data_IF_172525557914
#
_entry.id   IF_172525557914
#
_cell.length_a   1.000
_cell.length_b   1.000
_cell.length_c   1.000
_cell.angle_alpha   90.00
_cell.angle_beta   90.00
_cell.angle_gamma   90.00
#
_symmetry.space_group_name_H-M   'P 1'
#
loop_
_entity.id
_entity.type
_entity.pdbx_description
1 polymer ?
#
# COMPACT_ATOMS: atom_id res chain seq x y z
N UNK A 1 16.65 14.61 27.25
CA UNK A 1 15.81 13.14 28.04
C UNK A 1 14.71 13.08 27.42
N UNK A 2 13.32 14.12 27.83
CA UNK A 2 12.39 13.94 28.02
C UNK A 2 11.45 13.75 26.54
N UNK A 3 11.97 14.63 25.54
CA UNK A 3 11.81 14.94 24.28
C UNK A 3 12.46 13.78 23.80
N UNK A 4 13.36 13.17 24.11
CA UNK A 4 14.06 11.98 23.67
C UNK A 4 13.60 10.78 23.52
N UNK A 5 13.01 11.06 24.75
CA UNK A 5 12.15 9.34 25.01
C UNK A 5 10.77 9.48 24.53
N UNK A 6 10.06 10.48 24.51
CA UNK A 6 8.84 10.56 23.35
C UNK A 6 9.46 10.34 21.85
N UNK A 7 10.00 11.01 21.01
CA UNK A 7 10.58 10.49 19.80
C UNK A 7 10.49 9.00 19.72
N UNK A 8 11.28 8.54 20.91
CA UNK A 8 11.57 7.42 20.45
C UNK A 8 10.28 6.32 20.98
N UNK A 9 9.69 6.61 21.70
CA UNK A 9 7.90 5.92 21.68
C UNK A 9 6.83 6.44 19.88
N UNK A 10 7.80 7.33 20.25
CA UNK A 10 6.47 7.54 18.68
C UNK A 10 7.02 6.56 17.82
N UNK A 11 8.75 6.44 17.20
CA UNK A 11 9.11 5.92 16.55
C UNK A 11 8.99 3.91 16.60
N UNK A 12 8.93 3.57 17.77
CA UNK A 12 8.61 2.35 18.39
C UNK A 12 7.22 1.98 18.04
N UNK A 13 6.29 2.88 17.99
CA UNK A 13 4.81 2.74 17.96
C UNK A 13 4.09 2.50 16.32
N UNK A 14 5.38 2.95 15.78
CA UNK A 14 4.69 3.75 14.30
C UNK A 14 5.30 2.36 13.81
N UNK A 15 6.29 1.87 14.16
CA UNK A 15 7.24 0.70 13.52
C UNK A 15 6.42 -0.82 13.77
N UNK A 16 5.88 -0.59 15.29
CA UNK A 16 4.88 -1.93 15.61
C UNK A 16 3.55 -1.65 14.75
N UNK A 17 3.16 -0.67 14.61
CA UNK A 17 1.68 -0.67 13.68
C UNK A 17 1.94 -1.07 12.37
N UNK A 18 3.48 -0.44 11.40
CA UNK A 18 3.64 -1.11 10.37
C UNK A 18 4.34 -2.49 10.63
N UNK A 19 4.85 -3.23 11.36
CA UNK A 19 4.87 -4.50 11.48
C UNK A 19 3.48 -5.48 11.35
N UNK A 20 2.88 -5.00 12.34
CA UNK A 20 1.63 -5.81 12.35
C UNK A 20 0.93 -5.68 11.29
N UNK A 21 0.68 -4.44 10.37
CA UNK A 21 -0.07 -4.53 9.14
C UNK A 21 0.47 -5.36 7.76
N UNK A 22 2.03 -5.25 7.95
CA UNK A 22 2.68 -6.12 6.85
C UNK A 22 2.25 -7.62 7.08
N UNK A 23 1.97 -7.99 8.53
CA UNK A 23 2.14 -9.49 9.18
C UNK A 23 0.43 -9.86 8.39
N UNK A 24 -0.40 -9.04 8.94
CA UNK A 24 -1.71 -8.73 8.13
C UNK A 24 -1.77 -9.23 6.77
N UNK A 25 -1.24 -8.38 6.21
CA UNK A 25 -1.34 -8.57 4.30
C UNK A 25 -0.49 -9.44 4.04
N UNK A 26 0.28 -10.13 5.35
CA UNK A 26 1.17 -11.41 4.53
C UNK A 26 -0.03 -12.78 4.79
N UNK A 27 -0.67 -12.73 5.90
CA UNK A 27 -1.42 -13.93 5.85
C UNK A 27 -3.05 -13.81 5.10
N UNK A 28 -3.69 -12.56 4.96
CA UNK A 28 -4.40 -12.80 3.59
C UNK A 28 -3.53 -12.62 1.77
N UNK A 29 -2.49 -12.68 2.00
CA UNK A 29 -1.93 -13.20 0.70
C UNK A 29 -2.06 -14.78 0.52
N UNK A 30 -0.85 -15.23 1.71
CA UNK A 30 -1.37 -16.63 2.22
C UNK A 30 -2.64 -17.38 1.87
N UNK A 31 -3.91 -16.74 2.26
CA UNK A 31 -5.12 -17.06 1.51
C UNK A 31 -5.70 -16.48 0.72
N UNK A 32 -5.33 -16.44 -0.46
CA UNK A 32 -5.58 -16.00 -1.68
C UNK A 32 -5.98 -14.66 -2.14
N UNK A 33 -6.30 -13.60 -0.95
CA UNK A 33 -6.94 -12.77 -0.61
C UNK A 33 -6.02 -11.62 -0.64
N UNK A 34 -5.06 -11.39 -1.85
CA UNK A 34 -3.58 -10.55 -2.17
C UNK A 34 -4.44 -9.37 -2.87
N UNK A 35 -5.24 -8.60 -2.73
CA UNK A 35 -5.87 -7.69 -3.60
C UNK A 35 -6.45 -6.85 -2.67
N UNK A 36 -6.61 -5.36 -2.91
CA UNK A 36 -7.40 -4.15 -2.82
C UNK A 36 -8.18 -3.59 -3.71
N UNK A 37 -9.14 -2.73 -3.87
CA UNK A 37 -9.09 -1.65 -4.74
C UNK A 37 -8.78 -0.83 -4.01
N UNK A 38 -8.59 0.25 -5.10
CA UNK A 38 -7.43 1.46 -5.18
C UNK A 38 -8.02 2.37 -6.15
N UNK A 39 -7.62 3.93 -5.65
CA UNK A 39 -8.65 5.13 -6.22
C UNK A 39 -6.97 5.43 -6.57
N UNK A 40 -6.75 6.25 -7.55
CA UNK A 40 -5.82 6.85 -8.35
C UNK A 40 -6.13 8.22 -7.76
N UNK A 41 -5.15 8.81 -7.01
CA UNK A 41 -5.33 10.58 -5.84
C UNK A 41 -4.63 10.94 -7.42
N UNK A 42 -3.18 11.15 -7.80
CA UNK A 42 -2.52 12.16 -8.24
C UNK A 42 -1.76 10.54 -9.64
N UNK A 43 -1.40 11.47 -10.55
CA UNK A 43 -0.24 11.28 -11.49
C UNK A 43 0.63 11.95 -11.92
N UNK A 44 1.77 11.98 -11.80
CA UNK A 44 2.56 12.63 -12.29
C UNK A 44 3.28 12.04 -13.55
N UNK A 45 4.51 12.27 -13.63
CA UNK A 45 5.34 11.76 -15.10
C UNK A 45 5.79 10.49 -15.33
N UNK A 46 6.01 9.90 -14.59
CA UNK A 46 6.56 8.58 -13.75
C UNK A 46 6.07 7.68 -13.31
N UNK A 47 4.88 8.47 -12.02
CA UNK A 47 4.72 7.94 -10.85
C UNK A 47 3.43 7.98 -11.15
N UNK A 48 2.81 7.67 -9.60
CA UNK A 48 1.31 7.95 -9.30
C UNK A 48 1.07 7.72 -8.05
N UNK A 49 0.05 8.21 -7.28
CA UNK A 49 -0.29 7.87 -5.88
C UNK A 49 -1.80 7.34 -5.98
N UNK A 50 -1.89 6.28 -5.10
CA UNK A 50 -3.42 5.70 -5.27
C UNK A 50 -3.41 5.45 -3.02
N UNK A 51 -4.34 5.78 -3.20
CA UNK A 51 -5.21 5.55 -1.76
C UNK A 51 -5.92 3.83 -2.15
N UNK A 52 -5.15 3.25 -1.11
CA UNK A 52 -5.71 1.44 -0.90
C UNK A 52 -6.38 1.42 0.38
N UNK A 53 -7.71 1.05 -0.50
CA UNK A 53 -8.61 0.07 0.77
C UNK A 53 -8.58 -0.12 1.76
N UNK A 54 -7.75 -1.42 1.42
CA UNK A 54 -7.17 -2.50 2.51
C UNK A 54 -6.38 -1.54 3.56
N UNK A 55 -5.55 -0.73 3.04
CA UNK A 55 -4.20 -0.75 4.63
C UNK A 55 -5.19 1.18 4.69
N UNK A 56 -6.37 1.81 4.13
CA UNK A 56 -6.38 3.01 4.24
C UNK A 56 -5.46 4.18 4.40
N UNK A 57 -4.60 3.78 3.20
CA UNK A 57 -3.26 4.84 3.33
C UNK A 57 -2.72 5.00 1.97
N UNK A 58 -2.14 6.59 1.52
CA UNK A 58 -1.56 6.59 0.17
C UNK A 58 -0.04 5.69 -0.17
N UNK A 59 -0.21 5.00 -1.39
CA UNK A 59 0.83 4.72 -2.13
C UNK A 59 1.35 5.31 -2.89
N UNK A 60 2.72 5.75 -3.26
CA UNK A 60 3.36 5.91 -4.05
C UNK A 60 3.70 4.47 -4.86
N UNK A 61 3.87 5.06 -6.23
CA UNK A 61 4.22 3.57 -7.25
C UNK A 61 4.43 4.04 -8.30
N UNK A 62 4.83 3.30 -9.20
CA UNK A 62 5.65 3.82 -10.39
C UNK A 62 4.40 4.02 -12.03
N UNK A 63 3.68 4.41 -12.73
CA UNK A 63 3.14 4.65 -13.52
C UNK A 63 2.60 3.20 -14.10
N UNK A 64 1.26 2.45 -14.34
CA UNK A 64 1.24 0.90 -15.06
C UNK A 64 1.45 1.24 -16.63
N UNK A 65 1.78 0.21 -17.64
CA UNK A 65 2.03 0.23 -18.81
C UNK A 65 0.31 0.62 -19.32
N UNK A 66 -0.74 0.92 -18.74
CA UNK A 66 -1.96 1.76 -19.08
C UNK A 66 -2.52 2.95 -18.56
N UNK A 67 -3.22 3.35 -19.41
CA UNK A 67 -3.70 4.67 -19.00
C UNK A 67 -4.64 4.91 -17.97
N UNK A 68 -3.98 5.85 -17.00
CA UNK A 68 -4.58 6.06 -15.73
C UNK A 68 -4.93 7.76 -15.07
N UNK A 69 -6.16 8.00 -14.86
CA UNK A 69 -6.53 9.30 -14.48
C UNK A 69 -6.91 9.42 -13.03
N UNK A 70 -6.88 10.72 -12.46
CA UNK A 70 -7.10 11.29 -11.18
C UNK A 70 -8.40 10.92 -10.90
N UNK A 71 -9.00 10.34 -9.95
CA UNK A 71 -10.22 9.23 -9.12
C UNK A 71 -10.49 7.83 -10.30
N UNK A 72 -9.75 7.49 -11.11
CA UNK A 72 -10.05 6.27 -11.73
C UNK A 72 -9.95 5.15 -10.75
N UNK A 73 -10.49 4.18 -10.36
CA UNK A 73 -10.63 2.86 -9.82
C UNK A 73 -9.77 1.96 -10.23
N UNK A 74 -9.12 1.40 -9.42
CA UNK A 74 -8.40 -0.25 -10.22
C UNK A 74 -8.33 -1.27 -8.68
N UNK A 75 -7.23 -1.95 -9.05
CA UNK A 75 -6.78 -3.46 -8.27
C UNK A 75 -5.30 -3.30 -8.26
N UNK A 76 -5.20 -2.96 -6.71
CA UNK A 76 -4.13 -3.11 -6.14
C UNK A 76 -3.74 -4.28 -5.61
N UNK A 77 -2.75 -5.03 -6.50
CA UNK A 77 -2.13 -6.53 -5.91
C UNK A 77 -1.08 -6.44 -4.79
N UNK A 78 -0.62 -6.65 -3.54
CA UNK A 78 0.17 -6.85 -2.66
C UNK A 78 1.12 -8.08 -3.27
N UNK A 79 2.46 -8.07 -4.10
CA UNK A 79 3.28 -8.55 -4.55
C UNK A 79 4.30 -9.30 -3.20
N UNK A 80 5.13 -7.84 -3.22
CA UNK A 80 5.67 -8.05 -2.13
C UNK A 80 6.24 -7.84 -1.00
N UNK A 81 5.62 -8.49 0.25
CA UNK A 81 5.59 -8.01 1.76
C UNK A 81 6.24 -8.81 2.73
N UNK A 82 7.28 -8.03 3.16
CA UNK A 82 8.16 -8.08 4.38
C UNK A 82 7.76 -7.57 5.84
N UNK A 83 7.39 -8.50 6.39
CA UNK A 83 6.82 -7.59 8.24
C UNK A 83 8.46 -6.99 8.98
N UNK A 84 9.40 -7.76 8.61
CA UNK A 84 10.93 -7.52 9.60
C UNK A 84 11.87 -6.37 8.69
N UNK A 85 11.93 -6.63 7.38
CA UNK A 85 12.53 -5.27 7.15
C UNK A 85 11.29 -3.91 6.27
N UNK A 86 9.82 -4.42 6.98
CA UNK A 86 9.30 -3.24 6.39
C UNK A 86 8.90 -2.87 5.11
N UNK A 87 8.76 -4.30 4.20
CA UNK A 87 8.70 -3.70 2.81
C UNK A 87 7.44 -4.26 2.20
N UNK A 88 6.78 -3.02 1.27
CA UNK A 88 5.96 -3.43 0.82
C UNK A 88 5.62 -3.21 -0.30
N UNK A 89 5.48 -4.17 -1.40
CA UNK A 89 5.20 -3.50 -3.32
C UNK A 89 3.88 -4.44 -3.51
N UNK A 90 3.73 -3.23 -4.13
CA UNK A 90 2.42 -3.33 -4.77
C UNK A 90 2.61 -3.15 -6.04
N UNK A 91 1.34 -3.66 -7.10
CA UNK A 91 1.31 -3.85 -8.37
C UNK A 91 -0.04 -3.20 -8.86
N UNK A 92 -0.49 -2.24 -10.11
CA UNK A 92 -2.14 -1.64 -10.06
C UNK A 92 -2.19 -3.00 -11.62
N UNK A 93 -3.18 -3.04 -11.43
CA UNK A 93 -3.81 -4.13 -12.39
C UNK A 93 -5.41 -3.27 -13.04
N UNK A 94 -5.51 -3.57 -14.02
CA UNK A 94 -7.25 -2.70 -14.86
C UNK A 94 -8.16 -2.95 -13.42
N UNK A 95 -9.28 -2.42 -13.24
CA UNK A 95 -10.37 -2.98 -12.83
C UNK A 95 -10.97 -3.73 -13.76
N UNK A 96 -11.66 -5.46 -14.22
CA UNK A 96 -11.53 -5.76 -15.21
C UNK A 96 -13.27 -5.97 -14.87
N UNK A 97 -13.84 -4.87 -14.82
CA UNK A 97 -16.01 -5.20 -15.19
C UNK A 97 -16.04 -6.44 -15.97
N UNK A 98 -16.31 -7.55 -15.09
CA UNK A 98 -16.72 -8.98 -15.57
C UNK A 98 -18.08 -8.62 -16.36
N UNK A 99 -18.26 -8.99 -17.41
CA UNK A 99 -19.89 -8.66 -17.74
C UNK A 99 -20.73 -9.51 -17.07
#
# INVERSE_FOLDING_TARGET
MAEEAVRTSEEVMKNREWYYLLKYLKQEQTAGRDTSPGVVVDVGSNDLTVYVEQTADFRHTRKPSFDVMPGQRLTVRFRQIDPFDGVLRIELEQLHETP
#
